data_IF_172000168773
#
_entry.id   IF_172000168773
#
_cell.length_a   1.000
_cell.length_b   1.000
_cell.length_c   1.000
_cell.angle_alpha   90.00
_cell.angle_beta   90.00
_cell.angle_gamma   90.00
#
_symmetry.space_group_name_H-M   'P 1'
#
loop_
_entity.id
_entity.type
_entity.pdbx_description
1 polymer ?
#
# COMPACT_ATOMS: atom_id res chain seq x y z
N UNK A 1 7.21 -6.25 11.49
CA UNK A 1 5.42 -5.63 11.71
C UNK A 1 5.13 -6.85 11.66
N UNK A 2 3.91 -6.64 12.88
CA UNK A 2 3.20 -8.26 13.36
C UNK A 2 2.15 -8.41 11.85
N UNK A 3 1.87 -9.72 11.92
CA UNK A 3 1.14 -10.08 10.83
C UNK A 3 -0.39 -9.60 11.16
N UNK A 4 -1.07 -9.24 12.06
CA UNK A 4 -2.12 -9.09 12.67
C UNK A 4 -2.27 -7.44 12.59
N UNK A 5 -1.24 -6.95 12.47
CA UNK A 5 -1.09 -5.21 12.52
C UNK A 5 -1.29 -5.02 10.33
N UNK A 6 -0.85 -6.01 9.78
CA UNK A 6 -1.07 -6.01 8.66
C UNK A 6 -2.58 -6.46 8.39
N UNK A 7 -2.97 -6.96 8.47
CA UNK A 7 -4.65 -6.72 8.58
C UNK A 7 -5.15 -5.94 8.70
N UNK A 8 -5.05 -5.46 9.88
CA UNK A 8 -5.85 -3.97 10.58
C UNK A 8 -5.75 -2.34 9.73
N UNK A 9 -4.45 -3.02 9.01
CA UNK A 9 -4.02 -1.29 8.44
C UNK A 9 -4.46 -1.12 6.88
N UNK A 10 -4.56 -2.78 6.14
CA UNK A 10 -4.33 -2.79 4.52
C UNK A 10 -5.91 -3.05 4.44
N UNK A 11 -5.99 -2.55 3.28
CA UNK A 11 -7.56 -2.22 2.94
C UNK A 11 -7.31 -2.36 1.05
N UNK A 12 -6.32 -2.16 0.51
CA UNK A 12 -5.82 -2.19 -1.18
C UNK A 12 -4.86 -3.28 -1.21
N UNK A 13 -5.74 -4.54 -1.82
CA UNK A 13 -4.89 -5.61 -2.16
C UNK A 13 -4.67 -5.57 -3.48
N UNK A 14 -3.80 -6.63 -3.80
CA UNK A 14 -3.13 -7.25 -5.45
C UNK A 14 -3.64 -8.62 -5.15
N UNK A 15 -4.53 -9.13 -6.20
CA UNK A 15 -4.24 -11.06 -6.29
C UNK A 15 -3.99 -11.04 -8.04
N UNK A 16 -2.83 -11.59 -7.67
CA UNK A 16 -2.25 -12.07 -8.72
C UNK A 16 -1.97 -13.87 -8.89
N UNK A 17 -2.48 -14.25 -10.39
CA UNK A 17 -2.40 -15.35 -10.94
C UNK A 17 -0.96 -15.62 -11.29
N UNK A 18 -0.10 -16.95 -11.56
CA UNK A 18 0.84 -17.27 -12.36
C UNK A 18 0.44 -16.81 -13.49
N UNK A 19 1.68 -16.54 -14.54
CA UNK A 19 1.59 -16.55 -16.10
C UNK A 19 0.36 -15.78 -16.86
N UNK A 20 -0.23 -14.71 -15.83
CA UNK A 20 -1.19 -13.06 -16.07
C UNK A 20 -2.19 -14.23 -16.17
N UNK A 21 -2.92 -15.64 -15.99
CA UNK A 21 -4.06 -16.01 -16.41
C UNK A 21 -5.20 -15.42 -15.58
N UNK A 22 -5.09 -14.58 -14.92
CA UNK A 22 -6.48 -13.62 -14.80
C UNK A 22 -7.20 -13.09 -15.65
N UNK A 23 -6.09 -12.31 -16.88
CA UNK A 23 -7.03 -12.28 -17.70
C UNK A 23 -7.21 -12.83 -18.76
N UNK A 24 -7.52 -13.53 -18.45
CA UNK A 24 -8.34 -15.09 -19.55
C UNK A 24 -9.81 -15.38 -18.85
N UNK A 25 -9.88 -14.85 -17.37
CA UNK A 25 -10.97 -15.52 -16.65
C UNK A 25 -12.16 -14.96 -17.30
N UNK A 26 -12.80 -15.71 -16.77
CA UNK A 26 -13.97 -14.53 -17.20
C UNK A 26 -14.36 -13.74 -15.75
N UNK A 27 -15.34 -12.51 -16.03
CA UNK A 27 -15.82 -11.56 -14.83
C UNK A 27 -16.56 -11.80 -13.86
N UNK A 28 -17.55 -13.37 -14.20
CA UNK A 28 -18.53 -14.02 -13.60
C UNK A 28 -17.63 -15.00 -12.34
N UNK A 29 -16.98 -15.40 -13.13
CA UNK A 29 -16.23 -16.67 -12.54
C UNK A 29 -15.13 -15.92 -11.21
N UNK A 30 -14.05 -14.54 -11.84
CA UNK A 30 -13.63 -14.06 -10.86
C UNK A 30 -14.52 -13.70 -9.69
N UNK A 31 -16.17 -13.13 -10.23
CA UNK A 31 -16.92 -12.51 -8.91
C UNK A 31 -17.11 -13.47 -7.95
N UNK A 32 -17.44 -15.09 -8.19
CA UNK A 32 -17.89 -16.21 -7.41
C UNK A 32 -16.40 -16.40 -6.69
N UNK A 33 -15.43 -16.51 -7.48
CA UNK A 33 -13.79 -16.83 -6.67
C UNK A 33 -13.82 -15.89 -5.26
N UNK A 34 -14.19 -14.79 -5.66
CA UNK A 34 -13.69 -13.42 -5.04
C UNK A 34 -15.15 -13.44 -3.72
N UNK A 35 -16.26 -13.83 -3.68
CA UNK A 35 -17.12 -14.19 -2.70
C UNK A 35 -17.18 -15.57 -2.17
N UNK A 36 -16.34 -16.65 -2.76
CA UNK A 36 -15.98 -17.74 -2.17
C UNK A 36 -14.96 -17.70 -0.98
N UNK A 37 -13.90 -16.74 -0.91
CA UNK A 37 -12.55 -16.53 -0.31
C UNK A 37 -13.43 -15.59 1.18
N UNK A 38 -14.06 -14.58 0.64
CA UNK A 38 -14.38 -13.25 1.99
C UNK A 38 -15.36 -12.56 1.57
N UNK A 39 -16.36 -12.95 0.69
CA UNK A 39 -17.14 -11.78 0.00
C UNK A 39 -17.04 -11.40 -0.74
N UNK A 40 -17.79 -9.90 -0.82
CA UNK A 40 -17.51 -9.28 -1.97
C UNK A 40 -17.26 -7.83 -1.60
N UNK A 41 -15.82 -7.68 -2.60
CA UNK A 41 -14.94 -6.18 -2.11
C UNK A 41 -15.62 -5.05 -2.41
N UNK A 42 -15.47 -4.32 -1.84
CA UNK A 42 -15.86 -2.82 -1.70
C UNK A 42 -15.31 -2.37 -3.26
N UNK A 43 -14.45 -2.51 -3.80
CA UNK A 43 -13.97 -2.28 -5.32
C UNK A 43 -13.07 -3.48 -5.76
N UNK A 44 -13.46 -3.89 -6.68
CA UNK A 44 -12.46 -4.77 -7.90
C UNK A 44 -12.54 -3.61 -9.27
N UNK A 45 -10.71 -4.06 -9.29
CA UNK A 45 -10.23 -3.12 -10.68
C UNK A 45 -9.21 -4.21 -11.24
N UNK A 46 -9.46 -4.63 -12.81
CA UNK A 46 -8.48 -4.99 -13.44
C UNK A 46 -7.12 -4.57 -13.72
N UNK A 47 -5.77 -4.58 -13.63
CA UNK A 47 -4.96 -3.51 -13.94
C UNK A 47 -4.05 -4.15 -14.76
N UNK A 48 -3.46 -2.91 -16.24
CA UNK A 48 -2.78 -3.19 -16.87
C UNK A 48 -2.05 -4.43 -16.88
N UNK A 49 -1.34 -4.75 -15.79
CA UNK A 49 -0.38 -6.03 -15.28
C UNK A 49 -1.46 -7.21 -15.76
N UNK A 50 -2.85 -7.14 -15.27
CA UNK A 50 -3.61 -8.16 -15.64
C UNK A 50 -4.55 -8.97 -14.35
N UNK A 51 -3.21 -8.46 -13.11
CA UNK A 51 -3.89 -8.81 -11.56
C UNK A 51 -4.82 -7.72 -11.37
N UNK A 52 -5.83 -8.47 -10.25
CA UNK A 52 -7.12 -7.87 -9.84
C UNK A 52 -6.44 -6.75 -8.56
N UNK A 53 -6.87 -5.28 -8.76
CA UNK A 53 -6.85 -4.76 -7.45
C UNK A 53 -8.09 -4.60 -6.83
N UNK A 54 -8.46 -5.25 -5.74
CA UNK A 54 -9.48 -5.48 -4.99
C UNK A 54 -8.85 -4.71 -3.44
N UNK A 55 -10.16 -3.75 -2.91
CA UNK A 55 -10.64 -2.90 -1.83
C UNK A 55 -11.34 -3.96 -0.93
N UNK A 56 -10.90 -4.22 0.49
CA UNK A 56 -11.69 -4.62 1.57
C UNK A 56 -12.35 -3.88 2.01
N UNK A 57 -13.51 -4.38 2.86
CA UNK A 57 -14.28 -3.56 3.71
C UNK A 57 -13.68 -3.53 5.13
N UNK A 58 -13.46 -4.65 5.41
CA UNK A 58 -13.12 -5.04 6.63
C UNK A 58 -11.88 -5.59 6.87
N UNK A 59 -10.75 -5.80 8.07
CA UNK A 59 -9.70 -6.54 8.01
C UNK A 59 -10.12 -7.84 8.36
N UNK A 60 -10.80 -8.41 8.85
CA UNK A 60 -11.19 -9.52 8.47
C UNK A 60 -11.89 -10.45 7.04
N UNK A 61 -12.40 -9.57 6.27
CA UNK A 61 -12.20 -10.01 4.75
C UNK A 61 -10.59 -9.42 4.16
N UNK A 62 -9.78 -8.85 4.91
CA UNK A 62 -8.26 -8.87 4.13
C UNK A 62 -7.55 -10.10 4.44
N UNK A 63 -7.96 -10.33 5.76
CA UNK A 63 -7.35 -11.28 6.75
C UNK A 63 -7.52 -13.03 5.85
N UNK A 64 -8.98 -12.79 5.43
CA UNK A 64 -9.33 -14.11 4.34
C UNK A 64 -8.61 -14.17 3.28
N UNK A 65 -8.66 -12.54 2.03
CA UNK A 65 -8.02 -12.64 1.53
C UNK A 65 -6.50 -12.88 1.18
N UNK A 66 -5.72 -12.27 2.43
CA UNK A 66 -4.39 -12.81 2.43
C UNK A 66 -3.75 -13.96 2.81
N UNK A 67 -4.83 -14.64 3.23
CA UNK A 67 -4.57 -15.73 3.36
C UNK A 67 -4.91 -17.05 2.45
N UNK A 68 -5.75 -16.55 1.58
CA UNK A 68 -5.69 -17.51 0.05
C UNK A 68 -5.24 -18.20 -0.59
N UNK A 69 -4.70 -19.48 -0.69
CA UNK A 69 -3.51 -19.99 -1.23
C UNK A 69 -4.65 -20.41 -2.97
N UNK A 70 -5.69 -20.43 -3.25
CA UNK A 70 -6.31 -20.92 -4.52
C UNK A 70 -7.08 -19.72 -4.92
N UNK A 71 -7.16 -19.68 -6.17
CA UNK A 71 -8.08 -18.88 -6.49
C UNK A 71 -8.74 -19.29 -8.27
N UNK A 72 -9.76 -19.39 -8.49
CA UNK A 72 -10.25 -19.96 -9.52
C UNK A 72 -9.23 -21.22 -9.79
N UNK A 73 -8.86 -22.61 -8.97
CA UNK A 73 -8.13 -23.35 -8.60
C UNK A 73 -6.82 -23.58 -9.40
N UNK A 74 -6.05 -22.10 -9.36
CA UNK A 74 -4.82 -22.16 -9.30
C UNK A 74 -4.24 -21.61 -8.54
N UNK A 75 -3.44 -21.48 -8.29
CA UNK A 75 -2.22 -21.21 -6.75
C UNK A 75 -2.05 -19.31 -6.76
N UNK A 76 -2.55 -18.78 -5.90
CA UNK A 76 -2.67 -17.28 -5.83
C UNK A 76 -1.74 -16.62 -5.15
N UNK A 77 -1.66 -15.60 -5.43
CA UNK A 77 -0.68 -14.73 -4.45
C UNK A 77 -1.49 -13.33 -4.09
N UNK A 78 -1.46 -13.10 -2.88
CA UNK A 78 -2.24 -11.97 -2.51
C UNK A 78 -1.58 -11.19 -1.66
N UNK A 79 -1.01 -10.12 -1.77
CA UNK A 79 -0.13 -8.83 -1.27
C UNK A 79 -0.82 -7.25 -1.05
N UNK A 80 -0.47 -7.07 -0.27
CA UNK A 80 -0.91 -5.52 0.11
C UNK A 80 -0.69 -4.39 -1.23
N UNK A 81 -0.88 -3.79 -1.32
CA UNK A 81 -0.92 -2.63 -2.59
C UNK A 81 0.53 -1.81 -2.29
N UNK A 82 1.12 -1.59 -2.65
CA UNK A 82 2.52 -0.43 -2.54
C UNK A 82 1.96 0.57 -1.46
N UNK A 83 1.44 1.34 -2.48
CA UNK A 83 1.21 2.75 -2.28
C UNK A 83 -0.34 3.30 -1.50
N UNK A 84 -1.28 2.71 -2.12
CA UNK A 84 -2.84 2.57 -1.94
C UNK A 84 -3.01 2.56 0.01
N UNK A 85 -2.29 1.53 0.35
CA UNK A 85 -2.08 1.68 1.69
C UNK A 85 -1.58 2.79 2.60
N UNK A 86 -0.63 3.61 2.05
CA UNK A 86 -0.06 4.69 3.09
C UNK A 86 -0.04 6.09 1.91
N UNK A 87 0.20 6.94 2.65
CA UNK A 87 -0.41 8.21 2.41
C UNK A 87 0.98 8.86 2.83
N UNK A 88 1.82 10.35 2.11
CA UNK A 88 2.82 10.48 2.68
C UNK A 88 2.46 12.07 2.14
N UNK A 89 2.80 12.93 3.56
CA UNK A 89 2.72 14.50 3.54
C UNK A 89 3.94 14.61 3.49
N UNK A 90 4.39 16.51 3.48
CA UNK A 90 5.39 17.14 3.74
C UNK A 90 5.09 18.08 5.20
N UNK A 91 5.76 18.33 5.67
CA UNK A 91 5.77 19.73 7.18
C UNK A 91 6.85 20.41 6.98
N UNK A 92 6.60 21.72 7.06
CA UNK A 92 7.81 22.56 7.35
C UNK A 92 7.97 23.45 8.15
N UNK A 93 7.81 22.89 9.73
CA UNK A 93 8.69 23.61 11.17
C UNK A 93 9.50 23.95 11.65
N UNK A 94 10.04 25.08 12.09
CA UNK A 94 11.16 25.36 12.51
C UNK A 94 11.81 24.48 13.66
N UNK A 95 10.93 24.32 14.59
CA UNK A 95 11.02 23.95 16.02
C UNK A 95 11.38 22.25 15.77
N UNK A 96 11.12 21.50 14.64
CA UNK A 96 11.57 19.99 14.61
C UNK A 96 12.93 20.79 14.33
N UNK A 97 13.89 21.60 13.46
CA UNK A 97 15.24 21.09 13.21
C UNK A 97 16.11 20.77 13.89
N UNK A 98 16.22 20.71 15.61
CA UNK A 98 17.01 20.50 15.87
C UNK A 98 16.62 18.98 17.04
N UNK A 99 15.14 18.44 16.24
CA UNK A 99 14.77 16.92 16.66
C UNK A 99 15.17 15.67 15.84
N UNK A 100 15.95 14.70 16.09
CA UNK A 100 16.08 13.50 15.10
C UNK A 100 14.33 12.77 14.29
N UNK A 101 15.42 12.41 13.09
CA UNK A 101 13.89 11.53 12.64
C UNK A 101 13.37 10.38 13.53
N UNK A 102 14.05 9.76 14.37
CA UNK A 102 13.65 8.86 15.19
C UNK A 102 12.97 9.00 16.17
N UNK A 103 13.34 9.99 16.70
CA UNK A 103 12.01 11.07 17.90
C UNK A 103 11.11 11.51 17.17
N UNK A 104 11.00 11.75 16.13
CA UNK A 104 9.60 12.53 15.76
C UNK A 104 9.21 11.02 15.28
N UNK A 105 10.01 10.23 14.29
CA UNK A 105 9.00 8.76 14.34
C UNK A 105 8.31 8.14 15.68
N UNK A 106 8.84 8.33 16.25
CA UNK A 106 8.30 7.53 18.00
C UNK A 106 7.36 9.00 18.51
N UNK A 107 7.30 10.11 18.45
CA UNK A 107 6.59 11.15 19.30
C UNK A 107 4.94 11.27 18.28
N UNK A 108 4.96 10.37 17.08
CA UNK A 108 4.18 10.50 16.35
C UNK A 108 3.74 8.79 15.94
N UNK A 109 4.09 7.96 16.35
CA UNK A 109 3.75 6.32 16.20
C UNK A 109 2.24 6.06 16.70
N UNK A 110 1.76 6.74 17.22
CA UNK A 110 0.36 6.85 17.77
C UNK A 110 -0.52 7.28 16.57
N UNK A 111 0.00 8.17 15.85
CA UNK A 111 -0.44 8.46 14.94
C UNK A 111 -0.47 8.05 13.51
N UNK A 112 -0.32 6.80 13.98
CA UNK A 112 0.22 5.96 12.78
C UNK A 112 0.90 6.30 11.84
N UNK A 113 2.49 7.39 12.30
CA UNK A 113 3.20 7.75 11.39
C UNK A 113 4.17 6.63 11.30
N UNK A 114 4.64 5.88 9.86
CA UNK A 114 5.41 4.80 9.59
C UNK A 114 6.67 4.93 9.45
N UNK A 115 7.08 6.29 8.84
CA UNK A 115 8.52 6.88 8.21
C UNK A 115 8.44 8.18 7.98
N UNK A 116 9.67 8.35 9.00
CA UNK A 116 9.92 9.81 9.06
C UNK A 116 11.25 10.46 7.67
N UNK A 117 11.04 11.12 7.18
CA UNK A 117 12.76 11.51 6.47
C UNK A 117 12.48 13.16 6.50
N UNK A 118 13.77 13.57 6.93
CA UNK A 118 14.06 14.74 6.72
C UNK A 118 14.74 15.14 5.03
N UNK A 119 13.43 16.06 4.56
CA UNK A 119 14.25 16.68 3.04
C UNK A 119 15.42 17.57 3.08
N UNK A 120 16.53 17.79 2.74
CA UNK A 120 17.30 19.07 2.57
C UNK A 120 17.51 19.09 1.25
N UNK A 121 16.89 20.88 0.82
CA UNK A 121 17.04 21.42 0.03
C UNK A 121 18.36 21.83 -0.02
N UNK A 122 19.50 21.27 -1.18
CA UNK A 122 20.70 22.08 -1.69
C UNK A 122 20.05 22.81 -2.58
N UNK A 123 20.36 24.25 -1.82
CA UNK A 123 20.41 25.83 -2.50
C UNK A 123 21.80 25.27 -3.79
N UNK A 124 21.65 25.19 -5.07
CA UNK A 124 22.95 25.80 -5.70
C UNK A 124 23.35 27.25 -5.58
N UNK A 125 24.64 27.36 -5.08
CA UNK A 125 24.89 28.73 -4.79
C UNK A 125 25.19 29.18 -6.40
N UNK A 126 24.10 29.58 -7.19
CA UNK A 126 24.87 30.70 -8.59
C UNK A 126 25.94 31.47 -7.85
N UNK A 127 26.79 32.10 -7.84
CA UNK A 127 27.93 33.03 -7.53
C UNK A 127 27.43 33.58 -8.36
N UNK A 128 27.28 35.12 -8.44
CA UNK A 128 27.31 36.49 -9.03
C UNK A 128 28.98 36.66 -8.76
N UNK A 129 29.20 36.88 -10.28
CA UNK A 129 30.53 37.16 -10.25
C UNK A 129 30.40 38.93 -9.44
N UNK A 130 30.84 39.44 -8.59
CA UNK A 130 31.17 40.92 -8.41
C UNK A 130 32.55 40.90 -8.69
N UNK A 131 33.24 41.82 -9.71
CA UNK A 131 33.98 42.64 -9.70
C UNK A 131 33.86 43.53 -11.07
N UNK A 132 33.39 44.76 -11.27
CA UNK A 132 33.89 46.28 -11.43
C UNK A 132 33.49 46.57 -13.10
#
# INVERSE_FOLDING_TARGET
MDIEQIFLNTRFLLVSLPNNEMSVKSPFAIQKALIGIGGEPKSVKRLRSGDLLIETTSALQTKFFLLAKSFLNNPVTVSPHKSLNSCRGVISEPDLLGTSDSEILESFSDQGVTQVKRNTIKKTLQLFPQNI
#
